data_IF_938015191730
#
_entry.id   IF_938015191730
#
_cell.length_a   1.000
_cell.length_b   1.000
_cell.length_c   1.000
_cell.angle_alpha   90.00
_cell.angle_beta   90.00
_cell.angle_gamma   90.00
#
_symmetry.space_group_name_H-M   'P 1'
#
loop_
_entity.id
_entity.type
_entity.pdbx_description
1 polymer ?
#
# COMPACT_ATOMS: atom_id res chain seq x y z
N UNK A 1 -18.50 -13.72 1.47
CA UNK A 1 -17.57 -12.63 0.07
C UNK A 1 -17.12 -11.13 0.41
N UNK A 2 -15.82 -10.70 0.43
CA UNK A 2 -15.11 -9.81 0.72
C UNK A 2 -15.93 -8.25 0.36
N UNK A 3 -15.94 -7.27 0.89
CA UNK A 3 -16.43 -6.15 0.70
C UNK A 3 -15.25 -5.39 0.24
N UNK A 4 -15.49 -4.34 -0.90
CA UNK A 4 -14.43 -3.17 -1.29
C UNK A 4 -13.98 -2.25 -0.12
N UNK A 5 -14.36 -2.29 0.76
CA UNK A 5 -13.49 -1.92 1.91
C UNK A 5 -12.73 -2.68 2.48
N UNK A 6 -13.43 -4.00 3.05
CA UNK A 6 -12.36 -4.87 3.52
C UNK A 6 -11.08 -5.26 2.79
N UNK A 7 -10.97 -5.21 1.21
CA UNK A 7 -10.10 -5.43 0.24
C UNK A 7 -9.33 -4.10 0.02
N UNK A 8 -9.70 -2.83 0.70
CA UNK A 8 -9.31 -1.64 0.71
C UNK A 8 -8.16 -2.28 2.16
N UNK A 9 -8.81 -2.08 3.37
CA UNK A 9 -8.51 -2.41 4.42
C UNK A 9 -6.93 -3.53 4.14
N UNK A 10 -7.14 -4.54 3.60
CA UNK A 10 -6.18 -5.83 3.56
C UNK A 10 -4.78 -5.02 3.15
N UNK A 11 -5.07 -3.95 1.94
CA UNK A 11 -3.91 -3.29 0.89
C UNK A 11 -3.62 -2.51 2.09
N UNK A 12 -4.17 -2.00 2.56
CA UNK A 12 -3.82 -0.53 3.59
C UNK A 12 -2.32 -1.53 4.84
N UNK A 13 -2.98 -2.80 4.74
CA UNK A 13 -1.89 -3.37 6.02
C UNK A 13 -0.80 -3.58 5.44
N UNK A 14 -0.49 -3.85 4.37
CA UNK A 14 0.79 -4.36 3.47
C UNK A 14 1.91 -3.21 3.28
N UNK A 15 0.95 -2.05 2.48
CA UNK A 15 1.27 -0.59 2.74
C UNK A 15 1.89 0.06 3.58
N UNK A 16 1.45 -0.69 5.01
CA UNK A 16 1.70 0.78 6.49
C UNK A 16 2.96 -0.40 6.91
N UNK A 17 2.85 -1.62 6.63
CA UNK A 17 3.91 -2.31 7.15
C UNK A 17 5.73 -2.53 6.45
N UNK A 18 5.57 -2.30 5.07
CA UNK A 18 6.59 -2.21 4.32
C UNK A 18 6.70 -0.20 4.90
N UNK A 19 6.16 0.42 5.18
CA UNK A 19 6.89 2.15 5.65
C UNK A 19 7.20 1.69 6.72
N UNK A 20 6.19 0.98 7.64
CA UNK A 20 7.28 1.09 9.07
C UNK A 20 8.43 0.58 8.94
N UNK A 21 8.96 -0.48 7.93
CA UNK A 21 10.34 -1.01 7.69
C UNK A 21 10.99 0.33 7.04
N UNK A 22 10.46 1.08 6.09
CA UNK A 22 11.42 2.22 5.66
C UNK A 22 11.68 3.05 6.14
N UNK A 23 11.02 3.25 7.28
CA UNK A 23 10.75 4.58 8.39
C UNK A 23 12.21 4.25 9.54
N UNK A 24 11.84 2.92 9.56
CA UNK A 24 12.98 2.38 10.84
C UNK A 24 14.61 2.71 10.18
N UNK A 25 14.42 1.90 9.11
CA UNK A 25 15.99 1.81 8.15
C UNK A 25 16.14 3.60 7.75
N UNK A 26 15.55 4.59 7.33
CA UNK A 26 15.19 5.63 7.53
C UNK A 26 16.23 6.49 8.66
N UNK A 27 15.37 6.22 9.50
CA UNK A 27 16.24 6.57 11.07
C UNK A 27 17.17 6.38 11.74
N UNK A 28 17.84 4.76 11.37
CA UNK A 28 18.91 4.60 12.01
C UNK A 28 20.06 5.19 10.95
N UNK A 29 19.98 5.44 9.52
CA UNK A 29 20.68 5.35 8.78
C UNK A 29 20.89 7.34 9.20
N UNK A 30 19.66 8.23 9.60
CA UNK A 30 20.01 9.77 9.88
C UNK A 30 20.50 10.03 11.17
N UNK A 31 20.04 8.75 12.64
CA UNK A 31 20.60 8.40 13.48
C UNK A 31 22.62 8.55 13.68
N UNK A 32 22.97 7.57 12.46
CA UNK A 32 24.21 7.45 12.48
C UNK A 32 24.89 8.53 11.89
N UNK A 33 24.48 9.21 10.89
CA UNK A 33 25.06 10.28 9.81
C UNK A 33 25.06 11.29 11.17
N UNK A 34 24.29 11.55 12.28
CA UNK A 34 24.73 12.38 13.42
C UNK A 34 25.82 12.31 13.96
N UNK A 35 25.81 10.89 14.37
CA UNK A 35 27.35 10.74 14.92
C UNK A 35 28.70 10.74 14.85
N UNK A 36 28.62 11.09 12.97
CA UNK A 36 29.93 11.31 13.02
C UNK A 36 30.18 12.69 12.75
N UNK A 37 30.08 13.57 13.60
CA UNK A 37 30.02 15.11 13.96
C UNK A 37 30.99 15.58 14.30
N UNK A 38 31.82 14.37 15.42
CA UNK A 38 32.59 14.60 16.70
C UNK A 38 33.89 14.22 16.29
N UNK A 39 34.13 14.02 14.92
CA UNK A 39 35.15 13.48 14.63
C UNK A 39 36.21 14.61 13.43
N UNK A 40 37.54 14.90 14.19
CA UNK A 40 38.67 15.77 13.79
C UNK A 40 39.45 15.38 12.93
N UNK A 41 39.97 13.71 13.05
CA UNK A 41 40.75 13.04 12.71
C UNK A 41 40.52 11.92 11.19
N UNK A 42 41.00 11.95 9.79
CA UNK A 42 40.78 11.12 8.88
C UNK A 42 40.74 9.89 8.87
N UNK A 43 41.89 8.93 9.93
CA UNK A 43 41.68 8.14 10.15
C UNK A 43 40.73 7.51 10.91
N UNK A 44 40.36 8.17 12.51
CA UNK A 44 39.39 7.79 12.70
C UNK A 44 37.92 7.92 12.57
N UNK A 45 37.92 8.63 11.73
CA UNK A 45 36.54 8.84 10.57
C UNK A 45 36.43 7.64 9.93
N UNK A 46 37.28 7.26 8.83
CA UNK A 46 37.19 6.03 8.48
C UNK A 46 36.57 4.63 9.16
N UNK A 47 37.40 4.43 10.37
CA UNK A 47 37.81 3.59 11.29
C UNK A 47 35.80 3.13 11.63
N UNK A 48 35.61 4.50 12.29
CA UNK A 48 34.16 4.46 12.99
C UNK A 48 33.06 4.54 11.11
N UNK A 49 33.39 5.02 10.08
CA UNK A 49 32.51 4.95 9.08
C UNK A 49 32.16 3.05 8.31
N UNK A 50 33.40 2.21 8.70
CA UNK A 50 33.33 1.37 8.76
C UNK A 50 32.98 0.44 9.59
N UNK A 51 32.51 0.99 11.19
CA UNK A 51 31.97 0.44 12.19
C UNK A 51 30.65 0.69 12.00
N UNK A 52 29.68 1.37 11.70
CA UNK A 52 28.86 2.46 11.58
C UNK A 52 28.24 1.39 10.50
N UNK A 53 28.73 1.37 9.39
CA UNK A 53 28.11 1.02 7.97
C UNK A 53 28.30 -1.32 8.26
N UNK A 54 28.88 -1.64 9.27
CA UNK A 54 29.09 -2.86 9.50
C UNK A 54 27.36 -3.05 10.11
N UNK A 55 27.23 -2.46 11.50
CA UNK A 55 26.00 -2.46 12.45
C UNK A 55 24.69 -2.00 12.00
N UNK A 56 25.26 -0.71 10.86
CA UNK A 56 24.11 -0.46 9.94
C UNK A 56 23.37 -1.48 8.84
N UNK A 57 24.58 -2.49 8.09
CA UNK A 57 23.68 -4.12 7.79
C UNK A 57 23.66 -4.76 8.81
N UNK A 58 23.67 -4.84 10.07
CA UNK A 58 23.16 -6.11 10.77
C UNK A 58 22.01 -5.61 11.31
N UNK A 59 21.60 -4.28 11.71
CA UNK A 59 20.33 -4.00 11.63
C UNK A 59 19.49 -3.75 10.52
N UNK A 60 19.46 -3.66 9.44
CA UNK A 60 18.79 -3.91 8.27
C UNK A 60 18.63 -4.86 7.95
N UNK A 61 19.56 -6.34 8.15
CA UNK A 61 19.15 -7.33 7.96
C UNK A 61 18.22 -8.24 8.93
N UNK A 62 18.64 -7.47 10.29
CA UNK A 62 17.33 -8.16 11.37
C UNK A 62 16.11 -7.35 10.97
N UNK A 63 15.87 -6.64 10.78
CA UNK A 63 14.44 -5.67 10.37
C UNK A 63 13.93 -5.81 9.24
N UNK A 64 14.66 -6.75 8.15
CA UNK A 64 14.48 -7.48 7.25
C UNK A 64 13.73 -8.97 7.02
N UNK A 65 14.30 -9.78 8.53
CA UNK A 65 14.03 -10.78 8.57
C UNK A 65 12.94 -10.49 9.40
N UNK A 66 12.86 -9.67 10.30
CA UNK A 66 10.88 -9.47 10.97
C UNK A 66 9.80 -9.30 10.25
N UNK A 67 10.18 -8.65 9.40
CA UNK A 67 9.27 -8.01 8.03
C UNK A 67 8.63 -8.77 6.96
N UNK A 68 9.51 -10.27 6.80
CA UNK A 68 9.76 -11.29 6.18
C UNK A 68 8.69 -12.02 6.82
N UNK A 69 9.15 -12.21 8.73
CA UNK A 69 8.51 -13.12 9.15
C UNK A 69 6.72 -13.03 9.64
N UNK A 70 7.15 -11.78 9.89
CA UNK A 70 5.48 -10.81 9.84
C UNK A 70 4.58 -10.89 8.43
N UNK A 71 5.26 -10.43 7.45
CA UNK A 71 4.74 -10.61 6.34
C UNK A 71 4.34 -11.88 5.79
N UNK A 72 4.47 -12.78 6.29
CA UNK A 72 4.53 -14.53 5.69
C UNK A 72 3.31 -15.11 6.37
N UNK A 73 3.22 -14.68 7.66
CA UNK A 73 1.91 -14.86 8.55
C UNK A 73 1.24 -14.33 8.29
N UNK A 74 1.04 -12.91 7.84
CA UNK A 74 -0.15 -12.15 7.73
C UNK A 74 -0.34 -12.58 6.04
N UNK A 75 0.30 -12.86 5.15
CA UNK A 75 -0.57 -13.49 3.80
C UNK A 75 -1.41 -14.34 4.26
N UNK A 76 -0.89 -15.44 4.49
CA UNK A 76 -1.60 -16.99 5.24
C UNK A 76 -2.85 -16.63 5.41
N UNK A 77 -2.51 -15.64 6.84
CA UNK A 77 -3.82 -15.49 7.60
C UNK A 77 -4.97 -14.86 7.00
N UNK A 78 -4.79 -13.94 5.80
CA UNK A 78 -5.40 -13.41 4.76
C UNK A 78 -6.00 -13.90 4.10
N UNK A 79 -5.03 -14.87 3.32
CA UNK A 79 -5.70 -15.78 2.56
C UNK A 79 -6.66 -16.57 2.90
N UNK A 80 -6.32 -17.12 4.18
CA UNK A 80 -7.91 -17.99 4.57
C UNK A 80 -8.69 -17.39 4.63
N UNK A 81 -8.40 -16.21 5.64
CA UNK A 81 -10.00 -15.12 5.55
C UNK A 81 -10.41 -14.80 4.54
N UNK A 82 -9.42 -14.78 3.30
CA UNK A 82 -10.68 -14.47 2.25
C UNK A 82 -11.21 -15.53 1.35
N UNK A 83 -10.99 -16.75 1.99
CA UNK A 83 -11.56 -17.71 1.11
C UNK A 83 -12.93 -18.11 2.08
N UNK A 84 -12.48 -18.24 3.53
CA UNK A 84 -14.06 -18.09 4.05
C UNK A 84 -15.11 -17.07 4.37
N UNK A 85 -14.55 -16.08 3.74
CA UNK A 85 -15.66 -14.75 2.98
C UNK A 85 -15.93 -15.59 1.60
N UNK A 86 -15.51 -15.72 0.74
CA UNK A 86 -15.59 -16.04 -0.66
C UNK A 86 -16.43 -17.31 -0.77
N UNK A 87 -17.10 -17.95 0.56
CA UNK A 87 -17.50 -19.46 0.93
C UNK A 87 -18.43 -19.20 1.40
N UNK A 88 -18.62 -18.08 2.06
CA UNK A 88 -19.91 -17.85 3.28
C UNK A 88 -21.15 -17.19 2.32
N UNK A 89 -22.02 -18.57 2.43
CA UNK A 89 -23.15 -18.17 1.66
C UNK A 89 -24.42 -18.48 2.70
N UNK A 90 -26.09 -17.85 1.93
CA UNK A 90 -27.00 -18.43 2.62
C UNK A 90 -27.44 -19.77 3.16
N UNK A 91 -27.72 -20.15 4.32
CA UNK A 91 -28.50 -21.31 4.24
C UNK A 91 -29.03 -22.13 3.33
N UNK A 92 -29.97 -21.83 2.58
CA UNK A 92 -30.60 -22.33 1.43
C UNK A 92 -29.55 -22.61 0.22
N UNK A 93 -28.63 -21.79 -0.03
CA UNK A 93 -27.79 -22.02 -1.44
C UNK A 93 -27.22 -23.24 -0.87
N UNK A 94 -26.67 -23.34 0.54
CA UNK A 94 -25.82 -24.84 0.74
C UNK A 94 -26.78 -25.90 0.37
N UNK A 95 -28.50 -25.37 0.88
CA UNK A 95 -29.11 -26.68 1.16
C UNK A 95 -29.17 -27.28 -0.16
N UNK A 96 -29.36 -26.05 -1.30
CA UNK A 96 -29.92 -26.58 -2.60
C UNK A 96 -28.99 -27.25 -3.18
N UNK A 97 -27.41 -26.92 -3.00
CA UNK A 97 -26.26 -27.18 -3.73
C UNK A 97 -26.34 -28.93 -2.72
N UNK A 98 -26.56 -29.24 -1.62
CA UNK A 98 -26.40 -30.59 -1.19
C UNK A 98 -24.80 -30.36 -0.51
N UNK A 99 -24.50 -29.60 0.40
CA UNK A 99 -23.43 -28.97 0.26
C UNK A 99 -23.24 -28.25 1.32
N UNK A 100 -22.15 -28.03 2.21
CA UNK A 100 -21.78 -27.30 3.05
C UNK A 100 -20.59 -26.00 3.04
N UNK A 101 -20.48 -24.89 3.23
CA UNK A 101 -19.21 -24.49 3.63
C UNK A 101 -17.76 -24.80 3.70
N UNK A 102 -17.78 -25.84 4.86
CA UNK A 102 -16.29 -26.91 5.36
C UNK A 102 -16.31 -27.33 4.39
N UNK A 103 -17.25 -28.51 3.69
CA UNK A 103 -17.00 -29.06 2.75
C UNK A 103 -16.60 -28.37 1.02
N UNK A 104 -17.01 -27.09 1.11
CA UNK A 104 -16.18 -26.33 0.23
C UNK A 104 -14.71 -25.99 0.06
N UNK A 105 -14.43 -25.63 1.58
CA UNK A 105 -13.25 -25.28 2.15
C UNK A 105 -12.38 -26.10 2.09
N UNK A 106 -12.81 -27.21 2.65
CA UNK A 106 -11.32 -28.66 2.98
C UNK A 106 -11.67 -29.54 1.61
N UNK A 107 -12.36 -28.72 -0.14
CA UNK A 107 -12.20 -29.94 -0.96
C UNK A 107 -10.37 -29.56 -1.66
N UNK A 108 -9.85 -30.70 -1.79
CA UNK A 108 -8.91 -30.32 -2.73
C UNK A 108 -8.28 -29.49 -3.64
N UNK A 109 -9.10 -28.98 -4.29
CA UNK A 109 -8.63 -28.27 -5.35
C UNK A 109 -8.73 -26.68 -4.35
N UNK A 110 -9.95 -26.36 -3.73
CA UNK A 110 -10.12 -25.13 -2.67
C UNK A 110 -8.38 -24.96 -2.06
N UNK A 111 -7.86 -25.93 -1.52
CA UNK A 111 -6.89 -26.33 -0.75
C UNK A 111 -5.61 -25.65 -1.65
N UNK A 112 -5.33 -26.44 -2.91
CA UNK A 112 -4.33 -25.81 -3.58
C UNK A 112 -3.98 -24.99 -4.34
N UNK A 113 -5.72 -24.26 -4.39
CA UNK A 113 -5.72 -22.72 -4.87
C UNK A 113 -5.17 -21.84 -4.01
N UNK A 114 -5.25 -22.32 -2.30
CA UNK A 114 -5.24 -21.46 -1.09
C UNK A 114 -3.88 -21.51 -0.92
N UNK A 115 -3.26 -22.95 -1.22
CA UNK A 115 -2.05 -23.14 -0.96
C UNK A 115 -0.86 -22.17 -2.11
N UNK A 116 -1.67 -22.23 -3.25
CA UNK A 116 -0.47 -21.86 -4.27
C UNK A 116 -0.98 -20.26 -4.15
N UNK A 117 -2.05 -19.17 -4.07
CA UNK A 117 -1.89 -18.06 -3.85
C UNK A 117 -1.00 -17.62 -2.62
N UNK A 118 -1.22 -17.92 -1.36
CA UNK A 118 -0.65 -18.12 -0.22
C UNK A 118 1.51 -18.07 -1.26
N UNK A 119 1.82 -19.38 -1.38
CA UNK A 119 3.05 -19.29 -2.02
C UNK A 119 3.61 -18.06 -2.74
N UNK A 120 2.38 -17.52 -3.86
CA UNK A 120 2.39 -16.81 -4.92
C UNK A 120 3.49 -15.55 -4.19
N UNK A 121 2.16 -15.01 -3.21
CA UNK A 121 1.96 -13.62 -2.45
C UNK A 121 3.03 -13.30 -1.55
N UNK A 122 3.65 -14.87 -1.45
CA UNK A 122 4.99 -15.06 -0.27
C UNK A 122 6.13 -14.65 -0.88
N UNK A 123 6.16 -14.99 -2.18
CA UNK A 123 7.18 -15.28 -3.31
C UNK A 123 7.40 -13.95 -3.51
N UNK A 124 6.36 -13.27 -3.73
CA UNK A 124 6.42 -11.49 -4.07
C UNK A 124 7.27 -10.64 -3.45
N UNK A 125 6.54 -11.05 -1.70
CA UNK A 125 6.60 -10.54 -0.98
C UNK A 125 8.60 -10.69 -0.82
N UNK A 126 9.43 -11.98 -0.81
CA UNK A 126 10.28 -12.35 -0.60
C UNK A 126 11.34 -11.64 -1.90
N UNK A 127 10.50 -11.59 -2.89
CA UNK A 127 11.49 -10.50 -4.19
C UNK A 127 11.41 -9.06 -4.18
N UNK A 128 10.44 -8.69 -3.18
CA UNK A 128 10.50 -6.80 -3.51
C UNK A 128 11.44 -6.61 -2.08
N UNK A 129 11.59 -7.49 -0.53
CA UNK A 129 12.47 -7.42 0.14
C UNK A 129 14.29 -7.75 -0.14
N UNK A 130 14.55 -8.40 -1.02
CA UNK A 130 15.56 -8.98 -1.63
C UNK A 130 16.32 -7.63 -2.89
N UNK A 131 15.34 -6.83 -2.97
CA UNK A 131 16.18 -5.65 -3.95
C UNK A 131 15.95 -4.72 -3.55
N UNK A 132 15.09 -4.44 -2.28
CA UNK A 132 14.88 -3.05 -1.41
C UNK A 132 16.36 -2.37 -1.24
N UNK A 133 15.99 -0.85 -1.70
CA UNK A 133 17.00 0.63 -1.41
C UNK A 133 16.32 2.09 -1.67
N UNK A 134 17.34 2.95 -2.31
CA UNK A 134 17.10 4.29 -2.53
C UNK A 134 17.42 4.74 -3.69
N UNK A 135 16.58 5.50 -4.58
CA UNK A 135 16.63 6.04 -6.04
C UNK A 135 17.45 7.50 -5.83
N UNK A 136 18.63 7.89 -5.91
CA UNK A 136 18.88 8.87 -5.82
C UNK A 136 18.32 9.99 -6.70
N UNK A 137 18.75 11.51 -6.01
CA UNK A 137 18.75 12.46 -7.26
C UNK A 137 19.26 12.22 -8.63
N UNK A 138 20.22 11.19 -8.97
CA UNK A 138 21.11 11.12 -10.10
C UNK A 138 19.90 10.04 -10.72
N UNK A 139 19.37 9.73 -10.20
CA UNK A 139 18.33 8.39 -10.74
C UNK A 139 18.67 7.55 -10.62
N UNK A 140 20.32 6.81 -9.85
CA UNK A 140 20.44 5.69 -9.46
C UNK A 140 19.73 4.91 -8.48
N UNK A 141 19.90 3.45 -8.62
CA UNK A 141 18.85 2.88 -7.66
C UNK A 141 20.55 2.36 -7.19
N UNK A 142 20.75 2.09 -5.58
CA UNK A 142 21.36 1.82 -4.37
C UNK A 142 20.57 0.94 -3.10
N UNK A 143 21.19 -0.53 -3.00
CA UNK A 143 21.23 -0.87 -2.26
C UNK A 143 21.01 0.04 -0.49
N UNK A 144 20.45 -0.32 0.13
CA UNK A 144 20.72 0.66 1.77
C UNK A 144 21.75 0.88 2.21
N UNK A 145 22.71 -0.56 2.45
CA UNK A 145 23.62 0.09 2.52
C UNK A 145 24.70 1.03 1.88
N UNK A 146 24.89 0.80 -0.02
CA UNK A 146 25.59 1.88 -0.97
C UNK A 146 24.85 3.86 -0.02
N UNK A 147 23.44 3.36 -0.34
CA UNK A 147 22.60 4.93 -0.14
C UNK A 147 23.56 5.34 1.44
N UNK A 148 23.04 4.72 2.04
CA UNK A 148 24.23 5.31 3.34
C UNK A 148 25.36 5.31 3.20
N UNK A 149 25.99 4.84 2.22
CA UNK A 149 27.73 4.86 2.01
C UNK A 149 27.64 6.03 1.27
N UNK A 150 26.72 6.76 0.43
CA UNK A 150 26.69 7.55 -0.17
C UNK A 150 26.54 8.80 -0.04
N UNK A 151 25.80 8.89 1.24
CA UNK A 151 25.28 10.21 1.93
C UNK A 151 26.23 10.64 2.65
N UNK A 152 27.13 9.71 3.40
CA UNK A 152 28.25 10.06 3.71
C UNK A 152 29.59 10.31 3.47
N UNK A 153 29.51 9.65 2.12
CA UNK A 153 30.74 10.30 1.03
C UNK A 153 30.69 11.23 0.56
N UNK A 154 29.25 11.69 0.18
CA UNK A 154 29.14 13.33 -0.42
C UNK A 154 28.90 14.35 1.18
N UNK A 155 28.87 14.00 2.15
CA UNK A 155 28.57 14.88 3.33
C UNK A 155 30.16 14.97 3.65
N UNK A 156 31.23 14.05 3.73
CA UNK A 156 32.80 13.99 3.91
C UNK A 156 33.08 14.84 2.99
N UNK A 157 32.88 14.53 1.59
CA UNK A 157 33.16 15.82 0.76
C UNK A 157 32.69 17.15 0.37
N UNK A 158 31.43 17.77 0.97
CA UNK A 158 30.89 18.65 1.07
C UNK A 158 31.65 20.02 1.99
N UNK A 159 32.05 18.70 3.12
CA UNK A 159 32.70 19.31 4.51
C UNK A 159 34.22 19.50 4.44
N UNK A 160 34.77 18.75 3.38
CA UNK A 160 36.38 18.58 3.56
C UNK A 160 36.69 19.79 2.01
N UNK A 161 35.61 19.91 1.20
CA UNK A 161 36.22 21.20 0.30
C UNK A 161 35.55 22.20 0.50
N UNK A 162 34.89 22.66 2.06
CA UNK A 162 34.46 23.73 2.49
C UNK A 162 33.40 24.14 1.60
N UNK A 163 32.96 23.65 1.17
CA UNK A 163 31.42 24.08 0.66
C UNK A 163 29.97 23.84 0.94
N UNK A 164 29.64 22.84 2.02
CA UNK A 164 28.58 23.36 3.31
C UNK A 164 29.45 23.24 4.44
N UNK A 165 28.90 23.54 5.34
CA UNK A 165 28.92 23.01 6.46
C UNK A 165 28.46 21.61 7.34
N UNK A 166 29.37 21.03 8.36
CA UNK A 166 28.70 19.68 8.34
C UNK A 166 27.04 19.33 8.96
N UNK A 167 26.87 20.57 9.64
CA UNK A 167 25.24 20.33 9.57
C UNK A 167 24.50 20.15 8.23
N UNK A 168 24.74 21.50 7.35
CA UNK A 168 24.53 21.32 6.45
C UNK A 168 24.51 20.18 5.14
N UNK A 169 25.16 19.47 5.31
CA UNK A 169 25.54 18.43 4.79
C UNK A 169 24.78 17.42 4.88
N UNK A 170 24.92 17.12 6.48
CA UNK A 170 23.52 16.08 6.94
C UNK A 170 22.39 16.02 6.29
N UNK A 171 22.03 17.70 6.91
CA UNK A 171 20.74 17.93 6.65
C UNK A 171 20.18 17.75 4.86
N UNK A 172 21.02 17.87 3.85
CA UNK A 172 21.05 17.25 2.42
C UNK A 172 20.74 15.60 2.57
N UNK A 173 21.68 14.98 2.83
CA UNK A 173 22.01 13.71 3.01
C UNK A 173 20.17 13.24 3.29
N UNK A 174 19.98 13.93 4.58
CA UNK A 174 18.75 13.03 5.23
C UNK A 174 17.71 13.34 4.43
N UNK A 175 17.45 14.76 4.04
CA UNK A 175 16.45 15.22 3.23
C UNK A 175 16.31 13.95 2.12
N UNK A 176 17.69 13.72 1.08
CA UNK A 176 17.55 12.95 0.40
C UNK A 176 16.90 11.59 0.39
N UNK A 177 17.20 11.17 1.42
CA UNK A 177 16.72 10.20 1.72
C UNK A 177 15.30 9.56 1.82
N UNK A 178 14.79 10.47 2.72
CA UNK A 178 13.64 10.86 3.47
C UNK A 178 12.35 11.16 2.65
N UNK A 179 13.07 11.96 1.43
CA UNK A 179 12.46 12.48 -0.28
C UNK A 179 12.34 11.33 -1.37
N UNK A 180 13.29 10.80 -1.25
CA UNK A 180 13.10 9.38 -2.24
C UNK A 180 12.65 8.61 -1.71
N UNK A 181 12.26 8.01 -0.60
CA UNK A 181 11.39 6.80 0.04
C UNK A 181 12.29 5.22 -0.65
N UNK A 182 11.72 4.71 0.17
CA UNK A 182 12.58 3.14 0.01
C UNK A 182 11.52 2.52 -1.58
N UNK A 183 12.54 1.57 -2.40
CA UNK A 183 11.90 1.82 -3.36
C UNK A 183 12.77 -0.01 -3.80
N UNK A 184 12.24 -0.48 -4.84
CA UNK A 184 12.96 -2.01 -5.25
C UNK A 184 13.03 -1.96 -6.66
N UNK A 185 13.66 -2.68 -7.14
CA UNK A 185 14.04 -3.31 -8.33
C UNK A 185 13.50 -4.18 -8.79
N UNK A 186 12.64 -4.40 -10.03
CA UNK A 186 12.24 -5.72 -10.55
C UNK A 186 13.26 -5.73 -11.46
N UNK A 187 13.59 -7.45 -11.10
CA UNK A 187 15.01 -7.56 -12.21
C UNK A 187 14.77 -8.00 -13.54
N UNK A 188 13.48 -8.33 -13.43
CA UNK A 188 12.57 -8.67 -14.99
C UNK A 188 12.77 -8.13 -15.79
N UNK A 189 12.23 -6.59 -15.45
CA UNK A 189 11.54 -5.36 -16.02
C UNK A 189 13.15 -4.15 -15.95
N UNK A 190 13.79 -4.46 -15.25
CA UNK A 190 14.95 -3.56 -14.54
C UNK A 190 13.58 -2.02 -13.95
N UNK A 191 12.65 -2.03 -13.66
CA UNK A 191 11.34 -0.88 -13.30
C UNK A 191 11.68 -0.60 -11.81
N UNK A 192 11.92 0.28 -11.47
CA UNK A 192 12.40 0.87 -9.85
C UNK A 192 10.65 1.04 -9.75
N UNK A 193 10.07 0.25 -8.54
CA UNK A 193 9.32 0.93 -7.91
C UNK A 193 9.11 0.88 -5.86
N UNK A 194 8.09 1.78 -5.90
CA UNK A 194 7.91 2.25 -4.57
C UNK A 194 8.08 0.79 -3.65
N UNK A 195 8.42 -0.05 -2.27
CA UNK A 195 8.49 -1.11 -1.87
C UNK A 195 6.63 -1.00 -1.33
N UNK A 196 6.29 0.13 -0.87
CA UNK A 196 4.94 0.08 0.09
C UNK A 196 3.87 -0.10 -0.83
N UNK A 197 4.26 0.68 -2.24
CA UNK A 197 2.74 0.11 -3.55
C UNK A 197 2.82 -1.18 -3.80
N UNK A 198 4.15 -1.69 -4.02
CA UNK A 198 4.70 -2.94 -4.63
C UNK A 198 3.67 -3.69 -3.84
N UNK A 199 4.33 -4.07 -2.37
CA UNK A 199 4.13 -5.25 -1.41
C UNK A 199 2.22 -4.49 -1.04
N UNK A 200 1.83 -3.98 -1.31
CA UNK A 200 0.22 -3.30 -1.57
C UNK A 200 -0.18 -4.21 -2.34
N UNK A 201 -0.01 -4.12 -3.88
CA UNK A 201 -0.27 -4.47 -4.78
C UNK A 201 0.00 -6.36 -5.27
N UNK A 202 1.03 -6.68 -4.66
CA UNK A 202 1.14 -8.09 -4.28
C UNK A 202 -0.22 -8.65 -3.67
N UNK A 203 0.09 -8.23 -2.41
CA UNK A 203 -0.71 -8.61 -1.43
C UNK A 203 -2.61 -8.71 -2.12
N UNK A 204 -3.20 -7.62 -2.87
CA UNK A 204 -4.48 -7.09 -3.38
C UNK A 204 -4.33 -7.99 -4.73
N UNK A 205 -3.31 -8.54 -5.17
CA UNK A 205 -3.34 -9.16 -6.59
C UNK A 205 -4.17 -10.79 -6.38
N UNK A 206 -3.03 -11.32 -5.20
CA UNK A 206 -2.92 -12.50 -4.74
C UNK A 206 -4.21 -12.59 -4.04
N UNK A 207 -4.98 -12.06 -3.35
CA UNK A 207 -6.34 -11.83 -3.10
C UNK A 207 -7.43 -11.94 -3.93
N UNK A 208 -7.41 -11.12 -4.67
CA UNK A 208 -8.42 -10.96 -5.98
C UNK A 208 -8.21 -12.06 -6.59
N UNK A 209 -7.07 -12.61 -7.29
CA UNK A 209 -6.69 -13.67 -8.22
C UNK A 209 -7.39 -15.01 -7.17
N UNK A 210 -7.04 -15.43 -5.79
CA UNK A 210 -7.80 -16.63 -5.25
C UNK A 210 -9.37 -16.40 -5.18
N UNK A 211 -9.96 -15.34 -4.73
CA UNK A 211 -11.25 -14.75 -4.69
C UNK A 211 -12.01 -15.16 -6.02
N UNK A 212 -11.60 -14.34 -7.05
CA UNK A 212 -12.51 -14.65 -8.06
C UNK A 212 -12.17 -16.44 -8.54
N UNK A 213 -10.93 -16.94 -8.66
CA UNK A 213 -11.18 -18.27 -8.68
C UNK A 213 -11.92 -19.30 -8.15
N UNK A 214 -12.26 -19.08 -6.76
CA UNK A 214 -12.83 -19.19 -5.50
C UNK A 214 -14.74 -19.29 -6.54
N UNK A 215 -14.95 -17.96 -6.65
CA UNK A 215 -16.04 -17.40 -6.98
C UNK A 215 -16.70 -17.89 -8.27
N UNK A 216 -15.75 -18.73 -9.07
CA UNK A 216 -15.77 -19.18 -10.47
C UNK A 216 -16.33 -20.95 -9.86
N UNK A 217 -14.90 -21.23 -9.39
CA UNK A 217 -15.66 -23.09 -8.80
C UNK A 217 -16.76 -22.86 -8.22
N UNK A 218 -17.27 -21.84 -7.09
CA UNK A 218 -18.19 -22.04 -6.41
C UNK A 218 -19.45 -22.00 -7.46
N UNK A 219 -19.65 -20.97 -8.23
CA UNK A 219 -20.77 -20.83 -9.50
C UNK A 219 -20.92 -22.48 -10.04
N UNK A 220 -19.49 -23.45 -10.16
CA UNK A 220 -19.62 -24.14 -10.98
C UNK A 220 -20.15 -25.56 -9.74
N UNK A 221 -19.88 -25.37 -8.49
CA UNK A 221 -20.64 -26.51 -7.37
C UNK A 221 -21.94 -26.57 -7.06
N UNK A 222 -22.66 -25.14 -7.46
CA UNK A 222 -23.74 -24.67 -7.17
C UNK A 222 -24.32 -24.41 -8.43
N UNK A 223 -24.31 -24.99 -9.13
CA UNK A 223 -24.79 -25.22 -10.74
C UNK A 223 -25.65 -23.93 -11.38
N UNK A 224 -24.67 -23.27 -11.16
CA UNK A 224 -25.08 -22.08 -11.86
C UNK A 224 -23.79 -21.31 -12.38
N UNK A 225 -24.06 -20.92 -13.76
CA UNK A 225 -23.61 -20.41 -15.03
C UNK A 225 -23.40 -18.34 -14.75
N UNK A 226 -24.02 -17.84 -13.89
CA UNK A 226 -24.46 -16.58 -13.49
C UNK A 226 -23.68 -16.07 -12.44
N UNK A 227 -22.99 -14.39 -12.46
CA UNK A 227 -22.73 -14.41 -10.98
C UNK A 227 -22.76 -12.38 -11.20
N UNK A 228 -22.78 -12.01 -10.01
CA UNK A 228 -23.40 -11.07 -9.54
C UNK A 228 -21.95 -10.01 -9.62
N UNK A 229 -21.34 -9.01 -9.87
CA UNK A 229 -20.54 -7.94 -9.63
C UNK A 229 -20.52 -7.00 -8.76
N UNK A 230 -20.03 -6.84 -7.65
CA UNK A 230 -19.81 -5.73 -6.56
C UNK A 230 -19.96 -4.64 -7.40
N UNK A 231 -20.35 -3.87 -6.58
CA UNK A 231 -20.09 -2.39 -6.83
C UNK A 231 -20.05 -1.24 -5.44
N UNK A 232 -19.09 -0.19 -6.05
CA UNK A 232 -18.79 0.81 -4.78
C UNK A 232 -18.40 2.23 -5.10
N UNK A 233 -18.61 3.57 -4.80
CA UNK A 233 -18.49 4.54 -4.61
C UNK A 233 -16.94 4.82 -5.33
N UNK A 234 -16.93 5.55 -6.35
CA UNK A 234 -15.61 6.10 -6.61
C UNK A 234 -15.21 5.39 -7.35
N UNK A 235 -15.49 4.02 -8.07
CA UNK A 235 -15.50 3.29 -9.19
C UNK A 235 -13.79 3.79 -10.28
N UNK A 236 -13.22 3.39 -10.73
CA UNK A 236 -12.80 3.73 -12.07
C UNK A 236 -14.26 3.96 -13.22
N UNK A 237 -13.38 5.02 -13.89
CA UNK A 237 -14.43 5.42 -15.19
C UNK A 237 -14.57 3.72 -15.77
N UNK A 238 -14.02 3.36 -16.07
CA UNK A 238 -13.66 2.17 -17.01
C UNK A 238 -14.64 1.06 -15.99
N UNK A 239 -13.99 1.03 -14.80
CA UNK A 239 -15.26 -0.46 -14.11
C UNK A 239 -16.44 0.41 -13.26
N UNK A 240 -16.72 1.44 -13.37
CA UNK A 240 -18.40 2.14 -13.92
C UNK A 240 -19.35 1.52 -13.84
N UNK A 241 -18.66 1.57 -14.94
CA UNK A 241 -19.80 0.81 -16.89
C UNK A 241 -20.48 -0.74 -16.38
N UNK A 242 -19.73 -1.23 -16.07
CA UNK A 242 -19.71 -2.99 -15.47
C UNK A 242 -20.07 -3.30 -14.04
N UNK A 243 -19.69 -2.33 -12.84
CA UNK A 243 -19.99 -2.67 -11.30
C UNK A 243 -21.30 -3.26 -10.72
N UNK A 244 -22.12 -3.59 -10.09
CA UNK A 244 -23.51 -3.92 -10.20
C UNK A 244 -24.22 -4.88 -10.31
N UNK A 245 -23.51 -5.58 -12.05
CA UNK A 245 -24.56 -6.13 -12.94
C UNK A 245 -24.64 -8.02 -13.07
N UNK A 246 -25.45 -8.42 -13.76
CA UNK A 246 -25.13 -9.68 -13.24
C UNK A 246 -24.74 -9.63 -14.95
N UNK A 247 -23.79 -10.76 -15.04
CA UNK A 247 -23.08 -11.65 -16.13
C UNK A 247 -23.22 -13.01 -16.08
N UNK A 248 -23.11 -13.70 -17.03
CA UNK A 248 -22.41 -15.17 -17.36
C UNK A 248 -21.20 -15.67 -17.68
N UNK A 249 -20.80 -16.49 -16.86
CA UNK A 249 -19.29 -16.78 -17.06
C UNK A 249 -18.76 -17.23 -18.24
N UNK A 250 -19.90 -18.52 -18.54
CA UNK A 250 -19.69 -19.26 -20.23
C UNK A 250 -20.76 -18.70 -21.47
N UNK A 251 -20.44 -18.12 -22.44
CA UNK A 251 -21.18 -17.57 -23.35
C UNK A 251 -21.84 -16.79 -23.16
N UNK A 252 -22.94 -16.18 -23.99
CA UNK A 252 -23.71 -15.06 -23.31
C UNK A 252 -25.27 -14.85 -23.59
N UNK A 253 -26.26 -14.11 -23.20
CA UNK A 253 -27.75 -13.97 -23.43
C UNK A 253 -28.34 -12.97 -23.65
N UNK A 254 -29.62 -12.40 -23.86
CA UNK A 254 -30.36 -11.17 -23.80
C UNK A 254 -30.46 -10.88 -21.86
N UNK A 255 -29.68 -9.66 -21.77
CA UNK A 255 -29.64 -9.28 -20.50
C UNK A 255 -28.53 -9.51 -19.34
N UNK A 256 -27.62 -10.91 -20.07
CA UNK A 256 -26.63 -10.94 -18.90
C UNK A 256 -25.30 -11.42 -20.19
N UNK A 257 -24.68 -10.44 -20.20
CA UNK A 257 -23.46 -10.36 -21.51
C UNK A 257 -22.14 -11.20 -20.69
N UNK A 258 -21.58 -11.86 -21.66
CA UNK A 258 -20.21 -12.76 -20.79
C UNK A 258 -19.21 -11.88 -19.77
N UNK A 259 -18.97 -12.34 -19.08
CA UNK A 259 -18.17 -11.77 -17.33
C UNK A 259 -17.32 -11.12 -18.08
N UNK A 260 -16.45 -12.16 -18.78
CA UNK A 260 -14.74 -11.91 -19.54
C UNK A 260 -14.51 -10.79 -20.79
N UNK A 261 -15.36 -10.73 -21.34
CA UNK A 261 -16.10 -9.71 -22.21
C UNK A 261 -16.40 -8.02 -21.67
N UNK A 262 -17.61 -8.22 -21.13
CA UNK A 262 -17.86 -7.19 -20.35
C UNK A 262 -16.91 -6.31 -19.54
N UNK A 263 -15.89 -7.11 -18.65
CA UNK A 263 -14.96 -6.82 -17.22
C UNK A 263 -14.05 -6.46 -17.66
N UNK A 264 -13.44 -7.66 -18.78
CA UNK A 264 -12.23 -7.67 -19.06
C UNK A 264 -11.38 -8.60 -17.62
N UNK A 265 -12.54 -9.65 -17.26
CA UNK A 265 -11.71 -10.46 -16.53
C UNK A 265 -10.34 -11.30 -16.88
N UNK A 266 -9.99 -11.32 -15.92
CA UNK A 266 -8.47 -12.14 -16.13
C UNK A 266 -7.74 -11.31 -16.87
N UNK A 267 -7.55 -9.82 -17.19
CA UNK A 267 -6.73 -9.10 -17.71
C UNK A 267 -6.40 -7.80 -16.49
N UNK A 268 -5.36 -7.55 -16.96
CA UNK A 268 -4.67 -6.41 -16.00
C UNK A 268 -5.63 -5.34 -15.64
N UNK A 269 -6.19 -4.62 -16.37
CA UNK A 269 -6.83 -3.05 -16.37
C UNK A 269 -8.57 -3.70 -15.90
N UNK A 270 -8.67 -4.90 -16.46
CA UNK A 270 -10.27 -5.60 -15.47
C UNK A 270 -10.29 -5.58 -14.71
N UNK A 271 -11.69 -6.61 -14.21
CA UNK A 271 -12.38 -6.93 -13.05
C UNK A 271 -11.18 -7.96 -12.77
N UNK A 272 -10.97 -7.68 -11.05
CA UNK A 272 -10.06 -8.79 -10.27
C UNK A 272 -8.48 -8.35 -11.07
N UNK A 273 -8.27 -7.29 -11.60
CA UNK A 273 -6.89 -6.74 -12.02
C UNK A 273 -6.40 -5.93 -11.39
N UNK A 274 -5.71 -5.06 -11.94
CA UNK A 274 -4.80 -4.18 -10.99
C UNK A 274 -5.21 -3.03 -9.78
N UNK A 275 -5.30 -3.32 -9.00
CA UNK A 275 -6.18 -1.95 -7.94
C UNK A 275 -7.85 -2.19 -8.08
N UNK A 276 -8.19 -3.24 -8.73
CA UNK A 276 -9.69 -3.70 -8.58
C UNK A 276 -10.24 -3.66 -6.91
N UNK A 277 -11.48 -3.15 -6.89
CA UNK A 277 -11.86 -3.35 -5.51
C UNK A 277 -12.98 -4.29 -5.47
N UNK A 278 -13.83 -4.88 -6.59
CA UNK A 278 -14.83 -5.24 -7.74
C UNK A 278 -14.77 -7.28 -6.61
N UNK A 279 -15.20 -7.34 -6.37
CA UNK A 279 -15.56 -8.88 -6.24
C UNK A 279 -17.10 -9.57 -6.92
N UNK A 280 -16.83 -10.79 -7.44
CA UNK A 280 -17.99 -11.23 -7.87
C UNK A 280 -18.26 -12.79 -7.29
N UNK A 281 -20.17 -13.22 -7.20
CA UNK A 281 -20.12 -14.12 -6.92
C UNK A 281 -21.56 -14.51 -7.22
N UNK A 282 -21.69 -15.68 -7.60
CA UNK A 282 -23.03 -16.59 -7.76
C UNK A 282 -23.97 -16.27 -7.67
N UNK A 283 -24.68 -16.18 -8.31
CA UNK A 283 -26.46 -15.55 -8.75
C UNK A 283 -27.06 -16.68 -9.32
N UNK A 284 -28.53 -16.68 -9.06
CA UNK A 284 -29.27 -17.24 -9.17
C UNK A 284 -30.63 -16.80 -10.20
N UNK A 285 -30.63 -16.31 -11.69
CA UNK A 285 -31.95 -15.92 -12.06
C UNK A 285 -33.12 -16.55 -11.60
N UNK A 286 -33.82 -15.54 -11.52
CA UNK A 286 -35.17 -16.20 -11.01
C UNK A 286 -35.61 -15.92 -9.48
N UNK A 287 -34.51 -16.69 -8.51
CA UNK A 287 -34.50 -16.59 -7.38
C UNK A 287 -34.04 -15.21 -6.59
N UNK A 288 -32.60 -14.93 -7.13
CA UNK A 288 -31.89 -14.28 -6.22
C UNK A 288 -32.19 -12.66 -6.77
N UNK A 289 -32.57 -11.66 -5.90
CA UNK A 289 -32.38 -10.25 -6.27
C UNK A 289 -31.23 -9.45 -6.62
N UNK A 290 -31.28 -8.73 -7.47
CA UNK A 290 -29.77 -7.83 -7.86
C UNK A 290 -29.60 -7.46 -6.33
N UNK A 291 -28.58 -7.01 -6.06
CA UNK A 291 -27.85 -6.09 -5.16
C UNK A 291 -27.98 -4.78 -5.01
N UNK A 292 -27.92 -4.77 -6.19
CA UNK A 292 -27.47 -3.02 -6.74
C UNK A 292 -28.78 -2.87 -7.74
N UNK A 293 -30.05 -2.23 -7.77
CA UNK A 293 -30.84 -1.64 -8.59
C UNK A 293 -30.32 -0.35 -9.49
N UNK A 294 -30.69 -0.58 -10.87
CA UNK A 294 -30.47 0.43 -11.77
C UNK A 294 -30.59 1.74 -10.99
N UNK A 295 -31.27 2.27 -10.45
CA UNK A 295 -31.22 3.72 -9.10
C UNK A 295 -29.98 3.36 -8.42
N UNK A 296 -29.94 2.35 -7.48
CA UNK A 296 -28.59 2.58 -6.55
C UNK A 296 -27.65 2.95 -7.67
N UNK A 297 -27.33 2.46 -8.61
CA UNK A 297 -26.29 2.58 -9.61
C UNK A 297 -26.08 3.61 -9.90
N UNK A 298 -26.57 4.72 -10.19
CA UNK A 298 -27.04 5.79 -10.62
C UNK A 298 -26.72 6.97 -9.66
N UNK A 299 -26.84 6.43 -8.70
CA UNK A 299 -27.09 7.30 -7.46
C UNK A 299 -25.67 6.62 -6.76
N UNK A 300 -24.66 5.98 -7.03
CA UNK A 300 -23.39 5.51 -6.12
C UNK A 300 -22.41 6.34 -5.85
N UNK A 301 -22.40 7.13 -6.52
CA UNK A 301 -21.40 8.36 -6.51
C UNK A 301 -22.03 9.92 -6.11
N UNK A 302 -22.01 10.42 -5.30
CA UNK A 302 -22.21 11.96 -4.91
C UNK A 302 -22.09 13.00 -6.37
N UNK A 303 -22.67 13.88 -6.11
CA UNK A 303 -22.64 14.87 -7.40
C UNK A 303 -21.07 15.59 -7.27
N UNK A 304 -20.44 15.98 -8.45
CA UNK A 304 -19.07 16.54 -8.44
C UNK A 304 -19.14 17.97 -7.43
N UNK A 305 -18.05 17.79 -7.09
CA UNK A 305 -18.23 18.95 -6.08
C UNK A 305 -16.74 19.81 -6.59
N UNK A 306 -16.66 21.55 -6.37
CA UNK A 306 -15.31 22.33 -6.45
C UNK A 306 -15.14 22.29 -4.91
N UNK A 307 -13.52 22.15 -5.52
CA UNK A 307 -12.69 22.95 -4.01
C UNK A 307 -11.53 23.55 -4.80
N UNK A 308 -11.16 24.35 -4.49
CA UNK A 308 -10.05 25.66 -5.04
C UNK A 308 -9.80 25.99 -6.31
N UNK A 309 -10.99 25.94 -6.84
CA UNK A 309 -11.39 26.30 -8.24
C UNK A 309 -11.08 25.41 -9.23
N UNK A 310 -11.51 23.46 -8.76
CA UNK A 310 -11.15 22.83 -9.22
C UNK A 310 -12.17 21.99 -9.13
N UNK A 311 -12.96 21.22 -10.41
CA UNK A 311 -14.18 20.39 -10.01
C UNK A 311 -13.44 18.94 -9.50
N UNK A 312 -14.13 18.05 -8.74
CA UNK A 312 -13.45 16.44 -8.53
C UNK A 312 -15.14 15.64 -8.38
N UNK A 313 -14.96 14.67 -9.24
CA UNK A 313 -15.64 13.52 -9.15
C UNK A 313 -15.29 12.60 -8.16
N UNK A 314 -16.33 11.63 -7.68
CA UNK A 314 -16.17 11.25 -6.89
C UNK A 314 -14.40 9.72 -6.49
N UNK A 315 -14.41 9.55 -7.81
CA UNK A 315 -13.04 9.15 -7.81
C UNK A 315 -11.80 9.90 -8.04
N UNK A 316 -11.58 10.87 -8.78
CA UNK A 316 -10.98 11.96 -8.51
C UNK A 316 -10.41 12.70 -6.86
N UNK A 317 -12.03 12.89 -6.12
CA UNK A 317 -11.58 13.41 -4.75
C UNK A 317 -10.60 12.08 -3.88
N UNK A 318 -11.00 10.88 -3.91
CA UNK A 318 -10.27 9.74 -3.36
C UNK A 318 -9.04 9.59 -3.88
N UNK A 319 -8.50 9.91 -5.38
CA UNK A 319 -6.77 10.02 -5.80
C UNK A 319 -6.31 11.35 -5.12
N UNK A 320 -7.15 12.41 -4.88
CA UNK A 320 -6.39 13.81 -4.34
C UNK A 320 -6.59 13.47 -2.91
N UNK A 321 -7.69 13.30 -2.05
CA UNK A 321 -7.21 12.83 -0.64
C UNK A 321 -6.21 11.63 -0.27
N UNK A 322 -5.51 10.73 -1.08
CA UNK A 322 -4.46 9.98 -1.09
C UNK A 322 -3.10 10.20 -1.45
N UNK A 323 -3.16 11.52 -2.46
CA UNK A 323 -2.34 12.33 -2.56
C UNK A 323 -1.91 13.12 -1.30
N UNK A 324 -2.82 13.58 -0.72
CA UNK A 324 -2.24 14.48 0.36
C UNK A 324 -1.97 13.31 1.50
N UNK A 325 -2.62 11.98 1.93
CA UNK A 325 -2.11 10.93 2.84
C UNK A 325 -0.75 11.29 2.67
N UNK A 326 -0.29 11.23 1.30
CA UNK A 326 1.16 10.16 0.65
C UNK A 326 1.96 11.28 1.00
N UNK A 327 1.81 12.89 1.02
CA UNK A 327 2.42 14.08 0.74
C UNK A 327 2.76 14.57 2.76
N UNK A 328 1.75 14.06 3.64
CA UNK A 328 2.01 14.27 4.66
C UNK A 328 3.01 12.73 5.35
N UNK A 329 2.44 11.74 5.09
CA UNK A 329 3.51 11.03 5.75
C UNK A 329 4.89 11.19 5.59
N UNK A 330 5.14 11.73 3.98
CA UNK A 330 6.45 12.08 4.01
C UNK A 330 7.12 13.28 4.59
N UNK A 331 6.42 14.08 4.91
CA UNK A 331 6.76 15.63 5.62
C UNK A 331 6.26 14.95 7.34
N UNK A 332 6.15 13.89 7.99
CA UNK A 332 6.25 13.15 9.01
C UNK A 332 7.52 12.49 9.09
N UNK A 333 8.39 11.55 7.54
CA UNK A 333 9.29 10.93 7.73
C UNK A 333 10.48 12.22 7.95
N UNK A 334 10.38 13.11 7.29
CA UNK A 334 11.50 14.52 7.35
C UNK A 334 11.06 15.16 8.73
N UNK A 335 10.42 15.26 9.68
CA UNK A 335 10.35 15.55 10.82
C UNK A 335 11.05 14.48 11.94
N UNK A 336 11.08 13.43 11.73
CA UNK A 336 11.64 11.62 12.25
C UNK A 336 12.98 11.93 11.96
N UNK A 337 13.33 12.36 10.71
CA UNK A 337 14.56 12.05 9.86
C UNK A 337 15.36 13.32 10.70
N UNK A 338 14.92 14.07 10.89
CA UNK A 338 15.31 15.97 11.45
C UNK A 338 15.64 16.11 12.85
N UNK A 339 14.69 15.25 13.61
CA UNK A 339 14.83 14.36 15.19
C UNK A 339 16.16 13.72 14.99
N UNK A 340 16.03 12.61 14.27
CA UNK A 340 17.25 11.80 14.38
C UNK A 340 18.29 12.20 14.06
N UNK A 341 18.52 13.31 13.48
CA UNK A 341 19.69 13.83 13.34
C UNK A 341 20.07 15.34 13.87
N UNK A 342 19.34 15.80 15.01
CA UNK A 342 19.85 16.95 15.87
C UNK A 342 19.10 18.27 14.72
N UNK A 343 18.12 18.18 14.12
CA UNK A 343 18.19 18.95 13.15
C UNK A 343 16.98 20.22 13.78
N UNK A 344 17.15 20.88 14.46
CA UNK A 344 16.00 21.58 15.04
C UNK A 344 15.37 22.49 14.22
N UNK A 345 15.50 23.35 13.45
CA UNK A 345 15.14 24.43 12.23
C UNK A 345 14.00 23.31 11.19
N UNK A 346 14.86 22.15 10.60
CA UNK A 346 14.09 21.68 9.64
C UNK A 346 12.64 20.90 10.43
N UNK A 347 12.97 20.09 11.80
CA UNK A 347 12.15 19.93 12.67
C UNK A 347 11.07 20.42 13.04
N UNK A 348 11.48 22.28 13.10
CA UNK A 348 9.99 23.49 13.23
C UNK A 348 9.51 23.56 12.01
N UNK A 349 10.04 23.77 10.83
CA UNK A 349 9.52 23.73 9.61
C UNK A 349 8.38 22.94 8.95
N UNK A 350 8.63 21.62 9.01
CA UNK A 350 8.37 20.45 8.51
C UNK A 350 7.41 19.86 10.05
N UNK A 351 7.29 20.19 10.98
CA UNK A 351 6.19 20.36 11.67
C UNK A 351 5.19 21.36 11.09
N UNK A 352 5.16 22.70 11.16
CA UNK A 352 4.37 23.98 10.95
C UNK A 352 3.77 23.55 9.40
N UNK A 353 4.90 22.77 8.49
CA UNK A 353 3.94 22.53 7.06
C UNK A 353 3.02 21.32 7.49
N UNK A 354 3.27 20.17 8.19
CA UNK A 354 2.64 19.16 8.66
C UNK A 354 1.08 19.73 8.98
N UNK A 355 0.94 20.49 10.24
CA UNK A 355 -0.01 21.22 10.42
C UNK A 355 -1.08 21.78 9.33
N UNK A 356 -0.39 22.67 8.31
CA UNK A 356 -0.92 22.87 7.45
C UNK A 356 -1.02 21.48 6.64
N UNK A 357 -0.81 20.91 6.20
CA UNK A 357 -1.13 19.61 5.52
C UNK A 357 -2.66 18.79 5.96
N UNK A 358 -2.60 19.10 7.76
CA UNK A 358 -3.60 18.31 8.22
C UNK A 358 -4.90 19.35 7.92
N UNK A 359 -4.88 20.43 8.24
CA UNK A 359 -5.80 21.78 7.89
C UNK A 359 -6.77 21.64 6.40
N UNK A 360 -5.79 21.25 5.49
CA UNK A 360 -6.46 21.29 4.36
C UNK A 360 -6.72 19.79 4.25
N UNK A 361 -6.54 18.94 4.46
CA UNK A 361 -6.85 17.33 3.97
C UNK A 361 -8.18 17.37 5.14
N UNK A 362 -8.25 17.62 6.35
CA UNK A 362 -9.80 17.72 6.99
C UNK A 362 -10.31 18.32 6.04
N UNK A 363 -10.54 19.32 5.91
CA UNK A 363 -11.12 20.70 5.21
C UNK A 363 -11.92 20.07 3.47
N UNK A 364 -11.03 19.62 2.94
CA UNK A 364 -10.85 18.87 1.38
C UNK A 364 -11.96 17.51 1.98
N UNK A 365 -11.57 16.76 2.86
CA UNK A 365 -12.49 15.76 2.66
C UNK A 365 -13.93 15.36 3.34
N UNK A 366 -13.83 16.91 4.27
CA UNK A 366 -15.26 17.50 4.84
C UNK A 366 -16.32 17.57 3.98
N UNK A 367 -15.83 18.97 2.53
CA UNK A 367 -16.54 18.72 1.73
C UNK A 367 -16.61 17.64 0.58
N UNK A 368 -15.48 16.91 0.56
CA UNK A 368 -15.66 15.60 -0.53
C UNK A 368 -16.59 14.76 0.15
N UNK A 369 -17.27 15.10 1.02
CA UNK A 369 -17.78 13.63 2.06
C UNK A 369 -17.51 12.31 2.47
N UNK A 370 -16.27 12.30 2.51
CA UNK A 370 -15.19 11.32 2.63
C UNK A 370 -14.64 11.26 3.92
N UNK A 371 -14.44 9.50 4.60
CA UNK A 371 -14.01 9.85 5.99
C UNK A 371 -12.56 10.23 5.94
N UNK A 372 -12.02 10.60 7.22
CA UNK A 372 -10.60 10.73 6.77
C UNK A 372 -10.08 9.85 7.07
N UNK A 373 -8.36 9.42 6.83
CA UNK A 373 -8.18 8.09 7.12
C UNK A 373 -6.99 8.16 7.95
N UNK A 374 -7.26 8.11 9.03
CA UNK A 374 -5.74 8.65 10.10
C UNK A 374 -5.14 7.23 9.63
N UNK A 375 -5.66 5.81 9.93
CA UNK A 375 -4.47 4.72 9.67
C UNK A 375 -3.42 5.17 8.84
N UNK A 376 -3.39 5.66 7.60
CA UNK A 376 -3.24 5.74 6.19
C UNK A 376 -2.32 7.18 6.17
N UNK A 377 -2.29 7.99 7.32
CA UNK A 377 -1.38 8.55 7.79
C UNK A 377 -0.48 8.54 8.84
N UNK A 378 -0.63 7.31 9.14
CA UNK A 378 0.23 7.29 10.50
C UNK A 378 2.19 6.47 9.97
N UNK A 379 2.88 7.01 10.80
CA UNK A 379 3.93 6.66 9.76
C UNK A 379 4.80 6.21 11.47
N UNK A 380 5.35 5.17 11.65
CA UNK A 380 6.24 4.18 12.77
C UNK A 380 7.58 5.32 13.22
N UNK A 381 7.14 5.67 14.33
CA UNK A 381 7.75 6.50 14.82
C UNK A 381 7.03 7.65 15.24
N UNK A 382 6.54 8.53 14.52
CA UNK A 382 5.50 9.78 14.16
C UNK A 382 4.21 9.32 15.99
N UNK A 383 4.73 8.48 16.98
CA UNK A 383 4.02 8.44 17.84
C UNK A 383 3.42 9.76 18.51
N UNK A 384 2.83 9.36 19.70
CA UNK A 384 2.14 10.88 20.86
C UNK A 384 3.17 11.66 21.39
N UNK A 385 4.41 11.14 21.20
CA UNK A 385 5.48 11.94 21.87
C UNK A 385 6.04 13.17 21.00
N UNK A 386 6.35 12.79 20.01
CA UNK A 386 7.08 12.81 18.46
C UNK A 386 5.79 14.33 17.84
N UNK A 387 4.47 13.83 17.79
CA UNK A 387 3.60 14.42 17.86
C UNK A 387 3.28 15.98 18.86
N UNK A 388 3.35 15.73 19.91
CA UNK A 388 3.39 16.50 21.34
C UNK A 388 4.80 17.60 20.85
N UNK A 389 5.73 16.78 20.81
CA UNK A 389 7.19 17.76 20.13
C UNK A 389 7.40 18.73 19.00
N UNK A 390 6.22 17.94 18.19
CA UNK A 390 6.22 18.89 16.69
C UNK A 390 5.18 20.22 17.05
N UNK A 391 4.49 19.78 17.94
CA UNK A 391 3.15 20.99 18.10
C UNK A 391 3.99 21.68 19.05
N UNK A 392 4.51 21.62 19.58
CA UNK A 392 5.38 22.51 20.89
C UNK A 392 6.45 23.33 20.24
N UNK A 393 6.70 22.70 19.31
CA UNK A 393 7.92 23.59 18.17
C UNK A 393 7.06 24.44 17.56
N UNK A 394 6.07 24.30 16.95
CA UNK A 394 5.16 25.13 16.11
C UNK A 394 4.78 26.53 16.75
N UNK A 395 4.64 26.36 18.33
CA UNK A 395 4.67 27.28 18.81
C UNK A 395 5.36 28.41 19.31
N UNK A 396 6.24 27.72 19.66
CA UNK A 396 7.91 28.88 19.72
C UNK A 396 8.37 28.83 18.64
#
# INVERSE_FOLDING_TARGET
MLTPEQLAAIGDYFLKLFEDYEDAVIRDIARRLSKTEELTETAQLQIMRLMELGESRDEIARLTAELLDISDKTVAELMQYAAEQSTDFREAVFDRAGTTQQEILGNAQTQRMLEAAISQTQNEMRNITRSMGFRGRDGVWRSCAQAYQRALDSATLQVSTGTMSYQQAIRSAVRELADAGMSYVDYASGWVNRTDVAARRACLTGVSQLTGELSVQNAKTLDTDYVEVTAHMGARPEHAVWQGKVYKLNGSEPGYPNLAIATGYGTGPGLKGWNCRHDFYPFFPGIDERAYTDEDLRNIDPPPFTYDGRTYSAYEASQYQRKMETSMRKTKRRIIAADGAGLSDDFTAESIKLRRQREMYRDFSHKAHLPTQEDRIQVLGFGRSMSGKAVWAERN
#
